data_IF_392260197071
#
_entry.id   IF_392260197071
#
_cell.length_a   1.000
_cell.length_b   1.000
_cell.length_c   1.000
_cell.angle_alpha   90.00
_cell.angle_beta   90.00
_cell.angle_gamma   90.00
#
_symmetry.space_group_name_H-M   'P 1'
#
loop_
_entity.id
_entity.type
_entity.pdbx_description
1 polymer ?
#
# COMPACT_ATOMS: atom_id res chain seq x y z
N UNK A 1 -25.35 25.26 59.82
CA UNK A 1 -23.88 24.55 59.48
C UNK A 1 -24.40 24.00 57.98
N UNK A 2 -22.98 24.65 57.30
CA UNK A 2 -22.63 25.01 55.67
C UNK A 2 -21.98 23.66 55.42
N UNK A 3 -23.14 22.96 54.52
CA UNK A 3 -21.96 21.49 53.79
C UNK A 3 -21.78 22.08 52.53
N UNK A 4 -20.66 22.01 52.43
CA UNK A 4 -19.72 22.33 51.31
C UNK A 4 -18.99 21.19 50.50
N UNK A 5 -19.45 20.94 49.80
CA UNK A 5 -19.51 19.94 48.26
C UNK A 5 -17.80 19.97 47.85
N UNK A 6 -17.23 19.28 47.77
CA UNK A 6 -15.85 19.51 47.17
C UNK A 6 -16.10 18.33 45.75
N UNK A 7 -16.44 19.05 45.05
CA UNK A 7 -16.40 18.54 43.41
C UNK A 7 -14.68 17.91 42.83
N UNK A 8 -14.30 16.73 42.96
CA UNK A 8 -13.39 16.47 42.31
C UNK A 8 -13.50 16.61 40.81
N UNK A 9 -12.52 17.00 40.30
CA UNK A 9 -12.11 17.20 38.93
C UNK A 9 -11.61 16.64 38.30
N UNK A 10 -11.81 15.10 38.08
CA UNK A 10 -10.56 14.24 37.49
C UNK A 10 -10.44 14.79 35.93
N UNK A 11 -9.08 15.54 36.08
CA UNK A 11 -8.62 15.82 34.66
C UNK A 11 -8.09 14.65 33.67
N UNK A 12 -9.02 13.60 32.97
CA UNK A 12 -8.62 12.74 32.35
C UNK A 12 -7.43 13.33 31.52
N UNK A 13 -6.19 12.79 31.24
CA UNK A 13 -5.37 13.18 30.48
C UNK A 13 -5.44 11.87 29.38
N UNK A 14 -6.17 12.50 27.97
CA UNK A 14 -5.93 11.82 26.98
C UNK A 14 -4.63 12.17 26.42
N UNK A 15 -4.27 10.59 26.37
CA UNK A 15 -2.80 10.33 26.00
C UNK A 15 -3.13 9.92 24.29
N UNK A 16 -2.57 10.82 23.72
CA UNK A 16 -2.48 10.49 21.91
C UNK A 16 -1.66 9.87 21.95
N UNK A 17 -2.26 8.59 20.96
CA UNK A 17 -0.71 7.16 20.72
C UNK A 17 -0.65 7.97 19.44
N UNK A 18 0.59 8.69 19.23
CA UNK A 18 0.62 9.19 17.59
C UNK A 18 1.60 7.52 17.45
N UNK A 19 0.46 7.64 16.11
CA UNK A 19 0.55 6.63 14.88
C UNK A 19 1.81 6.62 14.49
N UNK A 20 3.01 6.15 14.70
CA UNK A 20 4.50 6.01 13.95
C UNK A 20 3.92 5.69 12.44
N UNK A 21 4.25 6.32 11.54
CA UNK A 21 4.64 5.57 10.22
C UNK A 21 5.53 4.36 9.92
N UNK A 22 4.63 2.81 9.77
CA UNK A 22 5.44 2.09 9.29
C UNK A 22 6.08 2.06 7.96
N UNK A 23 7.55 1.07 8.35
CA UNK A 23 7.90 0.59 7.14
C UNK A 23 7.87 -0.25 6.81
N UNK A 24 7.52 -0.64 5.54
CA UNK A 24 7.43 -2.17 4.73
C UNK A 24 8.47 -2.35 4.13
N UNK A 25 9.06 -3.69 3.80
CA UNK A 25 10.16 -3.89 2.93
C UNK A 25 9.49 -4.43 1.99
N UNK A 26 9.98 -4.73 0.70
CA UNK A 26 9.59 -5.53 -0.74
C UNK A 26 10.71 -5.43 -1.64
N UNK A 27 11.14 -7.03 -1.17
CA UNK A 27 12.51 -7.62 -1.65
C UNK A 27 12.19 -8.29 -2.93
N UNK A 28 13.25 -7.20 -3.88
CA UNK A 28 13.00 -8.07 -5.29
C UNK A 28 14.27 -9.18 -5.25
N UNK A 29 13.61 -10.12 -5.85
CA UNK A 29 14.30 -11.34 -6.33
C UNK A 29 14.47 -11.18 -7.66
N UNK A 30 14.83 -12.74 -8.35
CA UNK A 30 15.19 -12.64 -9.73
C UNK A 30 14.12 -12.65 -10.80
N UNK A 31 12.90 -12.72 -9.95
CA UNK A 31 11.82 -12.37 -11.13
C UNK A 31 10.03 -11.86 -10.39
N UNK A 32 10.35 -12.06 -9.02
CA UNK A 32 9.31 -11.72 -8.52
C UNK A 32 9.72 -10.39 -7.17
N UNK A 33 8.52 -9.82 -6.68
CA UNK A 33 8.85 -9.05 -5.32
C UNK A 33 8.17 -9.80 -4.50
N UNK A 34 8.86 -9.74 -3.23
CA UNK A 34 8.65 -10.52 -2.09
C UNK A 34 8.57 -9.60 -0.63
N UNK A 35 6.95 -9.67 0.15
CA UNK A 35 5.72 -9.89 -0.72
C UNK A 35 5.37 -9.13 -1.75
N UNK A 36 4.63 -9.92 -2.33
CA UNK A 36 4.41 -9.13 -4.06
C UNK A 36 3.17 -8.37 -3.34
N UNK A 37 2.42 -8.60 -2.65
CA UNK A 37 1.12 -8.13 -2.13
C UNK A 37 1.45 -7.12 -0.48
N UNK A 38 1.19 -6.10 -0.38
CA UNK A 38 1.52 -5.88 0.97
C UNK A 38 0.05 -4.46 1.14
N UNK A 39 -0.23 -4.95 2.40
CA UNK A 39 -1.27 -4.05 3.03
C UNK A 39 -0.44 -3.15 4.33
N UNK A 40 -1.42 -1.85 3.81
CA UNK A 40 -0.06 -0.50 5.05
C UNK A 40 -1.86 0.45 5.10
N UNK A 41 -1.31 1.01 5.89
CA UNK A 41 -2.10 2.14 6.61
C UNK A 41 -1.76 3.43 5.69
N UNK A 42 -2.63 4.61 5.47
CA UNK A 42 -2.13 6.07 5.13
C UNK A 42 -0.98 6.18 6.07
N UNK A 43 0.10 6.96 5.54
CA UNK A 43 1.17 7.31 5.64
C UNK A 43 2.37 6.79 5.98
N UNK A 44 2.19 5.09 5.75
CA UNK A 44 3.55 4.11 6.07
C UNK A 44 4.04 4.35 4.57
N UNK A 45 5.05 3.48 4.67
CA UNK A 45 6.34 4.02 3.66
C UNK A 45 6.67 2.09 3.19
N UNK A 46 6.92 2.36 1.87
CA UNK A 46 7.26 0.98 1.59
C UNK A 46 8.40 0.80 0.69
N UNK A 47 9.17 0.42 0.83
CA UNK A 47 10.89 0.39 0.50
C UNK A 47 11.21 -1.00 0.06
N UNK A 48 11.59 -0.85 -1.48
CA UNK A 48 11.63 -1.81 -2.58
C UNK A 48 13.62 -1.91 -2.12
N UNK A 49 14.31 -3.08 -1.81
CA UNK A 49 15.18 -3.79 -1.69
C UNK A 49 16.21 -4.44 -2.82
N UNK A 50 17.00 -4.50 -3.15
CA UNK A 50 17.92 -5.80 -3.30
C UNK A 50 17.45 -5.35 -4.89
N UNK A 51 17.24 -4.08 -5.97
CA UNK A 51 16.28 -3.85 -6.51
C UNK A 51 17.65 -3.70 -8.44
N UNK A 52 18.66 -4.90 -7.84
CA UNK A 52 19.79 -4.74 -9.05
C UNK A 52 19.06 -5.26 -9.97
N UNK A 53 19.21 -4.69 -11.17
CA UNK A 53 18.53 -5.09 -12.76
C UNK A 53 16.75 -5.12 -12.55
N UNK A 54 16.38 -4.57 -11.14
CA UNK A 54 14.86 -4.09 -11.37
C UNK A 54 14.83 -2.88 -11.29
N UNK A 55 13.74 -2.35 -11.26
CA UNK A 55 12.46 -1.39 -11.03
C UNK A 55 11.44 -1.20 -11.13
N UNK A 56 10.92 -0.35 -9.93
CA UNK A 56 9.44 -0.25 -9.55
C UNK A 56 9.09 0.70 -10.36
N UNK A 57 7.31 0.60 -11.10
CA UNK A 57 6.74 1.61 -11.72
C UNK A 57 5.18 1.44 -11.81
N UNK A 58 4.51 2.72 -11.21
CA UNK A 58 3.25 2.28 -11.32
C UNK A 58 2.88 2.24 -12.54
N UNK A 59 1.65 1.09 -12.55
CA UNK A 59 0.75 1.00 -13.79
C UNK A 59 -0.23 2.19 -14.00
N UNK A 60 -0.31 2.76 -14.93
CA UNK A 60 -0.90 4.17 -15.85
C UNK A 60 -2.36 3.55 -15.31
N UNK A 61 -3.44 4.35 -14.67
CA UNK A 61 -4.96 4.14 -14.31
C UNK A 61 -5.07 2.83 -13.39
N UNK A 62 -4.18 2.48 -13.13
CA UNK A 62 -4.38 1.44 -11.63
C UNK A 62 -3.71 1.98 -10.20
N UNK A 63 -3.72 3.18 -10.21
CA UNK A 63 -3.73 3.53 -8.71
C UNK A 63 -4.57 4.43 -8.36
N UNK A 64 -5.07 4.61 -7.03
CA UNK A 64 -6.16 5.73 -6.93
C UNK A 64 -6.01 7.17 -7.54
N UNK A 65 -7.36 7.98 -7.78
CA UNK A 65 -7.60 8.66 -8.75
C UNK A 65 -6.78 10.11 -7.56
N UNK A 66 -6.06 10.54 -8.05
CA UNK A 66 -5.34 11.54 -7.71
C UNK A 66 -4.13 11.30 -6.70
N UNK A 67 -3.77 9.66 -6.93
CA UNK A 67 -2.57 9.58 -6.21
C UNK A 67 -1.43 10.17 -7.43
N UNK A 68 0.07 9.80 -6.40
CA UNK A 68 1.37 10.67 -6.42
C UNK A 68 1.51 9.00 -8.26
N UNK A 69 1.98 9.05 -9.11
CA UNK A 69 2.54 7.97 -10.05
C UNK A 69 3.95 7.79 -9.39
N UNK A 70 4.65 6.44 -9.98
CA UNK A 70 6.15 6.24 -9.71
C UNK A 70 7.11 5.83 -10.83
N UNK A 71 7.85 6.03 -10.78
CA UNK A 71 9.04 5.49 -11.57
C UNK A 71 10.27 5.37 -11.23
N UNK A 72 11.17 4.40 -10.42
CA UNK A 72 12.27 3.83 -9.72
C UNK A 72 13.53 4.34 -10.87
N UNK A 73 14.17 4.67 -10.57
CA UNK A 73 15.48 3.83 -11.74
C UNK A 73 15.84 2.95 -11.60
N UNK A 74 16.58 2.14 -12.55
CA UNK A 74 17.02 0.81 -12.75
C UNK A 74 18.15 0.68 -11.59
N UNK A 75 17.88 -0.45 -11.21
CA UNK A 75 19.29 -0.65 -10.24
C UNK A 75 19.24 -0.36 -9.15
N UNK A 76 18.24 0.83 -8.39
CA UNK A 76 18.56 1.13 -7.78
C UNK A 76 17.52 0.84 -6.59
N UNK A 77 17.91 1.10 -5.19
CA UNK A 77 16.51 0.98 -3.88
C UNK A 77 15.74 2.24 -3.75
N UNK A 78 14.53 1.85 -4.03
CA UNK A 78 13.70 2.85 -3.98
C UNK A 78 12.57 3.17 -2.51
N UNK A 79 12.12 4.15 -2.37
CA UNK A 79 11.50 3.60 -1.50
C UNK A 79 9.93 5.43 -1.52
N UNK A 80 9.27 4.99 -1.06
CA UNK A 80 7.59 6.22 -1.14
C UNK A 80 6.96 5.59 0.28
N UNK A 81 5.89 7.00 0.50
CA UNK A 81 5.05 7.26 1.17
C UNK A 81 3.73 6.63 0.70
N UNK A 82 2.82 6.19 1.39
CA UNK A 82 1.79 6.19 0.61
C UNK A 82 0.28 6.93 1.50
N UNK A 83 -0.24 8.28 1.15
CA UNK A 83 -1.35 8.54 2.10
C UNK A 83 -2.65 8.14 1.59
N UNK A 84 -2.75 7.88 0.47
CA UNK A 84 -3.64 7.62 -0.49
C UNK A 84 -4.80 6.38 -0.26
N UNK A 85 -6.09 6.17 0.48
CA UNK A 85 -6.44 4.99 0.62
C UNK A 85 -6.56 4.73 -0.59
N UNK A 86 -6.49 2.85 -0.93
CA UNK A 86 -6.74 2.00 -2.10
C UNK A 86 -5.59 1.25 -2.68
N UNK A 87 -5.74 0.89 -3.90
CA UNK A 87 -4.68 -0.29 -4.36
C UNK A 87 -4.43 -0.10 -5.75
N UNK A 88 -2.83 0.28 -5.17
CA UNK A 88 -1.93 0.62 -6.20
C UNK A 88 -1.38 -0.50 -7.08
N UNK A 89 -1.08 -0.41 -8.14
CA UNK A 89 -0.81 -1.71 -9.13
C UNK A 89 0.72 -0.98 -9.87
N UNK A 90 1.71 -2.11 -9.66
CA UNK A 90 2.78 -1.66 -10.01
C UNK A 90 3.86 -3.18 -10.78
N UNK A 91 4.45 -2.83 -11.61
CA UNK A 91 5.01 -3.74 -12.28
C UNK A 91 6.89 -3.22 -12.39
N UNK A 92 7.52 -4.07 -12.22
CA UNK A 92 8.84 -4.45 -12.84
C UNK A 92 9.21 -4.05 -14.45
N UNK A 93 9.77 -2.99 -14.99
CA UNK A 93 9.80 -2.40 -15.91
C UNK A 93 10.06 -3.63 -17.23
N UNK A 94 11.78 -4.01 -17.02
CA UNK A 94 12.45 -4.94 -17.51
C UNK A 94 11.95 -6.30 -17.57
N UNK A 95 10.86 -6.44 -16.44
CA UNK A 95 11.01 -7.99 -16.15
C UNK A 95 9.42 -7.76 -16.39
N UNK A 96 8.30 -6.81 -17.08
CA UNK A 96 6.90 -6.60 -16.72
C UNK A 96 6.59 -8.13 -18.20
N UNK A 97 7.11 -8.64 -19.23
CA UNK A 97 6.79 -9.45 -19.83
C UNK A 97 7.15 -11.29 -19.28
N UNK A 98 7.61 -11.31 -17.48
CA UNK A 98 7.17 -12.02 -17.33
C UNK A 98 6.71 -11.67 -15.82
N UNK A 99 5.94 -10.75 -16.37
CA UNK A 99 4.93 -10.23 -14.94
C UNK A 99 5.21 -10.27 -13.74
N UNK A 100 6.11 -9.88 -13.67
CA UNK A 100 6.91 -9.36 -12.43
C UNK A 100 6.40 -8.27 -11.68
N UNK A 101 5.65 -7.80 -10.80
CA UNK A 101 5.44 -6.49 -10.43
C UNK A 101 4.38 -6.85 -8.90
N UNK A 102 3.55 -6.29 -8.54
CA UNK A 102 2.62 -6.56 -7.06
C UNK A 102 2.15 -5.51 -7.26
N UNK A 103 1.21 -5.38 -5.94
CA UNK A 103 -0.15 -4.61 -5.03
C UNK A 103 0.55 -3.91 -4.14
N UNK A 104 0.03 -2.85 -3.65
CA UNK A 104 0.28 -2.40 -2.29
C UNK A 104 -1.34 -1.95 -2.19
N UNK A 105 -1.96 -2.07 -0.97
CA UNK A 105 -3.29 -1.82 -0.64
C UNK A 105 -3.01 -1.10 1.13
N UNK A 106 -3.70 0.51 0.38
CA UNK A 106 -3.19 1.06 1.89
C UNK A 106 -4.68 1.38 2.18
N UNK A 107 -4.89 1.15 3.45
CA UNK A 107 -6.25 1.26 4.59
C UNK A 107 -6.79 -0.07 4.81
N UNK A 108 -7.15 -0.65 5.79
CA UNK A 108 -8.06 -1.87 6.58
C UNK A 108 -8.77 -2.41 5.50
N UNK A 109 -9.72 -1.94 4.55
CA UNK A 109 -11.28 -2.39 3.82
C UNK A 109 -10.51 -2.67 2.72
N UNK A 110 -11.84 -3.11 1.60
CA UNK A 110 -11.77 -3.26 0.75
C UNK A 110 -11.37 -2.20 -0.57
N UNK A 111 -10.24 -1.97 -1.58
CA UNK A 111 -9.86 -1.17 -1.97
C UNK A 111 -11.12 -0.16 -2.91
N UNK A 112 -11.29 1.07 -2.72
CA UNK A 112 -12.47 1.81 -3.38
C UNK A 112 -12.78 1.91 -4.51
N UNK A 113 -10.98 1.68 -5.30
CA UNK A 113 -10.74 1.80 -6.60
C UNK A 113 -10.68 0.41 -7.05
N UNK A 114 -11.45 -0.43 -6.60
CA UNK A 114 -11.04 -2.40 -7.14
C UNK A 114 -11.77 -2.78 -8.40
N UNK A 115 -13.21 -1.33 -8.83
CA UNK A 115 -13.78 -1.43 -9.79
C UNK A 115 -12.99 -0.79 -10.94
N UNK A 116 -12.29 0.07 -10.80
CA UNK A 116 -11.75 0.66 -11.60
C UNK A 116 -10.59 0.03 -12.65
N UNK A 117 -9.66 -0.81 -11.10
CA UNK A 117 -8.74 -1.68 -11.44
C UNK A 117 -9.42 -3.08 -12.65
N UNK A 118 -10.49 -3.34 -12.05
CA UNK A 118 -11.11 -4.50 -12.85
C UNK A 118 -11.47 -3.89 -14.50
N UNK A 119 -11.69 -2.67 -14.39
CA UNK A 119 -12.35 -2.42 -15.87
C UNK A 119 -10.81 -2.53 -16.68
N UNK A 120 -9.79 -1.76 -15.80
CA UNK A 120 -8.04 -1.03 -16.82
C UNK A 120 -8.52 -2.62 -17.83
N UNK A 121 -6.98 -1.74 -18.72
CA UNK A 121 -7.06 -3.03 -19.94
C UNK A 121 -5.44 -3.37 -19.80
N UNK A 122 -4.55 -2.76 -19.19
CA UNK A 122 -3.05 -3.76 -19.25
C UNK A 122 -3.12 -4.83 -18.68
N UNK A 123 -2.59 -5.62 -19.60
CA UNK A 123 -2.62 -7.39 -19.44
C UNK A 123 -1.86 -7.80 -18.08
N UNK A 124 -0.94 -6.87 -17.80
CA UNK A 124 -0.13 -7.11 -16.82
C UNK A 124 -0.65 -6.54 -15.67
N UNK A 125 -1.29 -5.42 -15.41
CA UNK A 125 -2.21 -5.30 -14.53
C UNK A 125 -3.22 -6.18 -14.02
N UNK A 126 -4.18 -6.45 -15.56
CA UNK A 126 -5.10 -7.53 -15.62
C UNK A 126 -5.08 -9.10 -14.11
N UNK A 127 -3.74 -9.45 -14.16
CA UNK A 127 -3.17 -10.27 -13.64
C UNK A 127 -2.79 -10.08 -12.06
N UNK A 128 -2.41 -8.89 -11.93
CA UNK A 128 -2.28 -8.37 -10.43
C UNK A 128 -3.80 -8.52 -10.15
N UNK A 129 -4.68 -7.35 -10.70
CA UNK A 129 -5.98 -7.75 -10.20
C UNK A 129 -6.68 -8.69 -9.81
N UNK A 130 -6.40 -9.45 -10.48
CA UNK A 130 -6.82 -11.45 -10.26
C UNK A 130 -6.33 -11.49 -8.58
N UNK A 131 -4.74 -11.49 -8.79
CA UNK A 131 -4.28 -11.63 -7.14
C UNK A 131 -4.77 -10.81 -6.28
N UNK A 132 -5.00 -9.65 -5.84
CA UNK A 132 -5.64 -8.96 -5.05
C UNK A 132 -6.95 -9.62 -4.96
N UNK A 133 -7.38 -9.97 -5.90
CA UNK A 133 -9.33 -10.09 -5.40
C UNK A 133 -9.14 -11.53 -5.00
N UNK A 134 -8.04 -12.22 -4.91
CA UNK A 134 -8.06 -13.54 -4.36
C UNK A 134 -7.61 -13.42 -2.49
N UNK A 135 -6.43 -12.42 -3.05
CA UNK A 135 -6.04 -12.30 -1.51
C UNK A 135 -7.14 -11.68 -0.99
N UNK A 136 -8.03 -10.91 -0.98
CA UNK A 136 -8.94 -10.02 -0.75
C UNK A 136 -9.61 -11.06 0.27
N UNK A 137 -10.41 -11.87 -0.59
CA UNK A 137 -11.72 -13.13 -0.12
C UNK A 137 -10.38 -13.84 0.65
N UNK A 138 -9.36 -14.60 0.70
CA UNK A 138 -8.05 -15.23 1.72
C UNK A 138 -8.39 -14.58 3.00
N UNK A 139 -8.61 -13.04 2.59
CA UNK A 139 -8.58 -12.50 4.28
C UNK A 139 -9.55 -11.91 4.73
N UNK A 140 -10.55 -12.22 4.11
CA UNK A 140 -12.17 -12.22 4.85
C UNK A 140 -12.00 -10.43 4.29
N UNK A 141 -11.70 -9.84 3.88
CA UNK A 141 -11.49 -8.29 3.20
C UNK A 141 -12.81 -7.93 2.43
N UNK A 142 -13.68 -7.38 2.79
CA UNK A 142 -15.35 -7.40 1.50
C UNK A 142 -15.59 -5.59 1.89
#
# INVERSE_FOLDING_TARGET
MKKLLLALITLGTMMSTGAWAAEVTVTATVRSFDPDIVQIQPGDKVVWRQMNSHSTTSIAGMIPDGATPWNSKLGEDFAMTFDKPGAYVYTCTPHASFGMGGVIIVGNGKPANLDALKAATDNNGKRWVKKLERYLDEHGIK
#
